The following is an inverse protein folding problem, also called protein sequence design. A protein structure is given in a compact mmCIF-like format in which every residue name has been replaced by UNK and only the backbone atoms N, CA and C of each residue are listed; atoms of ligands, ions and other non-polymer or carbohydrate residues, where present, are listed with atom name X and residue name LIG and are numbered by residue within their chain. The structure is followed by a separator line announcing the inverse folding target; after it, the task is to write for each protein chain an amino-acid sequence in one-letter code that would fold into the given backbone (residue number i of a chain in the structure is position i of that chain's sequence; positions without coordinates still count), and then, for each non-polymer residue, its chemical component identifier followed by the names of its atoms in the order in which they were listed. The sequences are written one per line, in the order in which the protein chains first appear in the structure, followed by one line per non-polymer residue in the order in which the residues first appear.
data_IF_035207541646
#
_entry.id   IF_035207541646
#
_cell.length_a   1.000
_cell.length_b   1.000
_cell.length_c   1.000
_cell.angle_alpha   90.00
_cell.angle_beta   90.00
_cell.angle_gamma   90.00
#
_symmetry.space_group_name_H-M   'P 1'
#
loop_
_entity.id
_entity.type
_entity.pdbx_description
1 polymer ?
#
# COMPACT_ATOMS: atom_id res chain seq x y z
N UNK A 1 18.56 18.57 -51.05
CA UNK A 1 18.30 19.39 -50.41
C UNK A 1 17.62 19.17 -49.07
N UNK A 2 19.03 18.76 -48.16
CA UNK A 2 19.75 19.86 -47.25
C UNK A 2 18.83 20.29 -46.54
N UNK A 3 19.30 20.52 -45.14
CA UNK A 3 19.11 21.07 -43.79
C UNK A 3 18.16 19.95 -42.68
N UNK A 4 18.60 19.57 -42.21
CA UNK A 4 19.39 19.94 -40.78
C UNK A 4 19.09 21.26 -39.96
N UNK A 5 17.91 21.08 -38.94
CA UNK A 5 18.28 21.77 -37.95
C UNK A 5 18.63 20.87 -36.25
N UNK A 6 19.97 21.33 -35.91
CA UNK A 6 20.46 21.26 -34.95
C UNK A 6 20.01 22.06 -34.02
N UNK A 7 18.99 21.99 -32.76
CA UNK A 7 18.90 22.81 -31.67
C UNK A 7 19.88 22.14 -30.81
N UNK A 8 21.08 22.77 -30.43
CA UNK A 8 21.91 22.45 -29.37
C UNK A 8 21.13 23.21 -27.95
N UNK A 9 20.43 22.97 -26.67
CA UNK A 9 20.44 22.92 -25.54
C UNK A 9 21.83 22.89 -24.49
N UNK A 10 22.81 23.10 -24.93
CA UNK A 10 23.75 23.89 -23.65
C UNK A 10 23.08 24.58 -22.64
N UNK A 11 22.91 24.55 -21.89
CA UNK A 11 22.76 25.31 -20.26
C UNK A 11 23.61 24.54 -19.25
N UNK A 12 24.71 24.80 -18.88
CA UNK A 12 25.16 24.74 -17.46
C UNK A 12 23.99 24.65 -16.92
N UNK A 13 24.23 23.77 -15.18
CA UNK A 13 24.46 23.60 -13.96
C UNK A 13 24.89 22.61 -13.67
N UNK A 14 26.59 23.36 -12.73
CA UNK A 14 27.22 22.82 -11.89
C UNK A 14 27.30 22.89 -10.67
N UNK A 15 26.38 21.79 -10.09
CA UNK A 15 26.17 21.06 -8.88
C UNK A 15 26.90 20.08 -7.93
N UNK A 16 27.74 20.69 -7.33
CA UNK A 16 29.07 19.96 -6.59
C UNK A 16 28.55 18.57 -6.40
N UNK A 17 29.59 17.92 -6.12
CA UNK A 17 29.52 16.59 -5.38
C UNK A 17 29.77 16.94 -3.83
N UNK A 18 29.05 16.84 -3.64
CA UNK A 18 28.92 16.38 -1.70
C UNK A 18 29.32 15.22 -1.53
N UNK A 19 30.53 14.09 -0.96
CA UNK A 19 30.31 12.85 -0.73
C UNK A 19 29.91 13.00 0.56
N UNK A 20 29.61 11.47 0.42
CA UNK A 20 28.33 10.53 1.64
C UNK A 20 29.21 10.38 2.58
N UNK A 21 28.98 10.76 4.05
CA UNK A 21 29.18 10.74 5.20
C UNK A 21 29.17 9.26 5.33
N UNK A 22 30.56 8.86 5.53
CA UNK A 22 30.75 7.39 6.61
C UNK A 22 29.60 7.18 7.81
N UNK A 23 29.08 6.40 7.59
CA UNK A 23 28.25 5.98 8.79
C UNK A 23 28.59 4.49 8.99
N UNK A 24 29.32 4.26 9.98
CA UNK A 24 30.19 3.63 10.82
C UNK A 24 29.07 2.51 11.36
N UNK A 25 28.85 1.09 10.94
CA UNK A 25 27.46 0.02 11.12
C UNK A 25 28.63 -0.71 12.72
N UNK A 26 27.71 -0.57 13.89
CA UNK A 26 28.68 -1.33 14.63
C UNK A 26 28.47 -2.91 14.33
N UNK A 27 29.30 -3.63 14.55
CA UNK A 27 29.24 -4.91 14.36
C UNK A 27 28.33 -5.97 15.09
N UNK A 28 27.55 -6.53 14.59
CA UNK A 28 26.90 -7.86 15.53
C UNK A 28 27.45 -9.03 15.82
N UNK A 29 27.87 -9.59 17.31
CA UNK A 29 28.40 -11.02 17.61
C UNK A 29 27.48 -11.86 17.78
N UNK A 30 26.87 -12.52 16.52
CA UNK A 30 27.05 -13.94 16.74
C UNK A 30 26.20 -15.23 17.74
N UNK A 31 25.73 -16.22 17.25
CA UNK A 31 25.97 -17.18 17.69
C UNK A 31 23.76 -17.68 17.37
N UNK A 32 23.96 -18.87 17.01
CA UNK A 32 24.04 -19.86 17.22
C UNK A 32 23.74 -21.52 15.96
N UNK A 33 24.37 -21.98 15.46
CA UNK A 33 23.33 -23.09 15.10
C UNK A 33 23.02 -24.48 15.36
N UNK A 34 21.88 -24.65 15.98
CA UNK A 34 21.19 -25.83 16.64
C UNK A 34 20.35 -26.13 15.94
N UNK A 35 20.56 -27.55 15.26
CA UNK A 35 19.43 -28.52 14.71
C UNK A 35 18.22 -28.91 15.77
N UNK A 36 17.56 -30.23 14.97
CA UNK A 36 16.69 -31.03 15.19
C UNK A 36 16.41 -31.59 14.08
N UNK A 37 16.61 -33.00 14.20
CA UNK A 37 15.83 -33.38 13.13
C UNK A 37 14.85 -34.71 14.18
N UNK A 38 13.46 -34.40 13.59
CA UNK A 38 12.12 -35.64 14.11
C UNK A 38 10.93 -35.19 13.70
N UNK A 39 10.10 -36.01 13.25
CA UNK A 39 9.73 -36.80 12.78
C UNK A 39 8.28 -37.59 12.49
N UNK A 40 8.27 -37.89 11.35
CA UNK A 40 7.14 -38.82 11.02
C UNK A 40 5.62 -38.79 11.83
N UNK A 41 4.53 -38.57 10.89
CA UNK A 41 3.19 -38.48 11.43
C UNK A 41 2.29 -38.70 9.98
N UNK A 42 2.27 -39.31 9.29
CA UNK A 42 1.35 -39.43 8.36
C UNK A 42 0.06 -39.51 9.17
N UNK A 43 -0.99 -38.86 9.35
CA UNK A 43 -2.41 -39.01 9.62
C UNK A 43 -3.16 -38.47 8.67
N UNK A 44 -3.59 -39.12 7.40
CA UNK A 44 -5.18 -39.11 6.68
C UNK A 44 -5.97 -38.66 7.05
N UNK A 45 -6.21 -37.21 6.98
CA UNK A 45 -7.63 -36.39 7.36
C UNK A 45 -8.57 -37.02 6.35
N UNK A 46 -9.64 -37.03 6.42
CA UNK A 46 -10.70 -37.60 5.22
C UNK A 46 -11.10 -36.09 4.80
N UNK A 47 -11.52 -36.43 3.50
CA UNK A 47 -12.05 -35.25 2.98
C UNK A 47 -12.70 -33.54 3.31
N UNK A 48 -12.23 -33.31 3.69
CA UNK A 48 -13.44 -32.05 3.52
C UNK A 48 -13.63 -31.42 2.14
N UNK A 49 -14.87 -31.70 2.65
CA UNK A 49 -15.64 -31.24 1.05
C UNK A 49 -15.10 -29.41 0.86
N UNK A 50 -15.39 -28.74 -0.60
CA UNK A 50 -15.02 -27.59 -0.54
C UNK A 50 -15.77 -26.60 -0.03
N UNK A 51 -15.45 -26.09 0.89
CA UNK A 51 -16.43 -25.25 1.58
C UNK A 51 -16.51 -23.73 0.27
N UNK A 52 -17.92 -24.18 0.24
CA UNK A 52 -18.44 -23.25 -0.42
C UNK A 52 -17.61 -21.88 -0.27
N UNK A 53 -16.94 -20.69 -1.10
CA UNK A 53 -16.75 -19.46 -0.29
C UNK A 53 -16.99 -18.48 0.43
N UNK A 54 -16.83 -18.65 1.76
CA UNK A 54 -17.71 -17.92 2.54
C UNK A 54 -18.07 -16.44 1.98
N UNK A 55 -18.99 -16.33 1.95
CA UNK A 55 -19.63 -14.91 1.47
C UNK A 55 -19.13 -13.85 2.56
N UNK A 56 -17.84 -13.08 1.52
CA UNK A 56 -17.27 -12.29 2.68
C UNK A 56 -18.10 -11.59 3.71
N UNK A 57 -17.58 -12.16 5.15
CA UNK A 57 -18.03 -11.84 5.68
C UNK A 57 -18.13 -10.22 5.92
N UNK A 58 -19.43 -9.52 6.10
CA UNK A 58 -19.86 -8.32 5.83
C UNK A 58 -19.27 -7.46 6.69
N UNK A 59 -18.89 -6.11 5.57
CA UNK A 59 -18.21 -5.19 6.37
C UNK A 59 -18.57 -4.58 7.62
N UNK A 60 -18.47 -4.86 9.15
CA UNK A 60 -19.41 -4.41 10.18
C UNK A 60 -19.81 -3.28 10.09
N UNK A 61 -20.83 -2.88 10.24
CA UNK A 61 -21.60 -1.38 9.76
C UNK A 61 -20.58 -0.65 10.80
N UNK A 62 -20.23 0.59 10.28
CA UNK A 62 -19.53 1.55 11.32
C UNK A 62 -20.01 2.72 11.18
N UNK A 63 -20.36 3.46 12.46
CA UNK A 63 -20.62 4.70 12.35
C UNK A 63 -19.83 5.89 11.88
N UNK A 64 -20.22 6.36 10.54
CA UNK A 64 -19.51 7.31 9.84
C UNK A 64 -19.46 8.63 10.59
N UNK A 65 -19.45 8.60 12.11
CA UNK A 65 -19.32 10.06 12.58
C UNK A 65 -17.73 10.61 12.73
N UNK A 66 -17.95 11.88 12.17
CA UNK A 66 -16.49 12.72 12.51
C UNK A 66 -16.75 13.99 13.47
N UNK A 67 -15.76 13.71 14.05
CA UNK A 67 -15.93 15.44 14.80
C UNK A 67 -15.44 16.63 14.41
N UNK A 68 -14.83 16.43 13.22
CA UNK A 68 -14.71 17.65 12.09
C UNK A 68 -15.08 17.16 10.97
N UNK A 69 -15.71 17.38 9.63
CA UNK A 69 -15.86 17.45 8.80
C UNK A 69 -15.25 16.69 7.49
N UNK A 70 -14.09 16.89 8.01
CA UNK A 70 -12.56 16.74 7.31
C UNK A 70 -11.86 15.86 8.13
N UNK A 71 -12.01 15.27 9.54
CA UNK A 71 -11.32 14.46 10.73
C UNK A 71 -11.47 13.42 10.47
N UNK A 72 -10.72 12.37 10.78
CA UNK A 72 -10.34 10.94 10.72
C UNK A 72 -11.90 10.41 11.30
N UNK A 73 -12.23 9.18 10.34
CA UNK A 73 -13.24 8.27 11.04
C UNK A 73 -12.72 7.16 12.23
N UNK A 74 -13.09 7.49 13.21
CA UNK A 74 -12.60 6.40 14.68
C UNK A 74 -13.19 5.28 14.68
N UNK A 75 -12.86 3.99 14.27
CA UNK A 75 -13.45 2.67 14.58
C UNK A 75 -12.78 1.99 15.02
N UNK A 76 -13.35 0.70 15.93
CA UNK A 76 -12.61 -0.04 16.84
C UNK A 76 -11.37 -0.43 15.96
N UNK A 77 -10.70 -1.77 16.55
CA UNK A 77 -9.40 -2.26 16.12
C UNK A 77 -9.43 -3.30 15.54
N UNK A 78 -10.93 -3.94 15.55
CA UNK A 78 -11.35 -5.70 15.15
C UNK A 78 -12.13 -4.63 13.87
N UNK A 79 -12.65 -3.37 13.75
CA UNK A 79 -13.19 -3.43 12.16
C UNK A 79 -12.22 -2.49 11.47
N UNK A 80 -11.07 -2.07 12.10
CA UNK A 80 -9.52 -1.66 11.30
C UNK A 80 -9.26 -2.56 10.90
N UNK A 81 -9.14 -3.62 11.36
CA UNK A 81 -8.14 -5.14 11.00
C UNK A 81 -9.02 -5.69 9.65
N UNK A 82 -10.47 -5.87 9.76
CA UNK A 82 -11.18 -5.98 8.68
C UNK A 82 -11.21 -5.27 7.57
N UNK A 83 -10.73 -3.99 7.86
CA UNK A 83 -10.95 -2.91 6.90
C UNK A 83 -10.52 -3.75 5.40
N UNK A 84 -10.98 -2.59 4.13
CA UNK A 84 -10.86 -3.61 2.70
C UNK A 84 -9.39 -2.95 2.39
N UNK A 85 -9.07 -4.09 2.01
CA UNK A 85 -7.91 -5.18 1.58
C UNK A 85 -6.40 -4.54 2.33
N UNK A 86 -7.11 -4.45 4.09
CA UNK A 86 -6.22 -4.95 5.21
C UNK A 86 -5.31 -6.58 4.62
N UNK A 87 -5.76 -7.29 3.68
CA UNK A 87 -4.67 -8.76 3.65
C UNK A 87 -4.59 -8.62 2.46
N UNK A 88 -4.38 -7.69 1.43
CA UNK A 88 -3.62 -7.58 0.46
C UNK A 88 -2.33 -7.68 0.44
N UNK A 89 -1.67 -8.38 -0.42
CA UNK A 89 -0.40 -8.87 -0.89
C UNK A 89 0.10 -8.25 -2.14
N UNK A 90 -0.82 -8.51 -3.63
CA UNK A 90 -0.53 -7.58 -4.48
C UNK A 90 -1.28 -6.75 -5.21
N UNK A 91 -1.00 -6.01 -6.01
CA UNK A 91 -2.09 -4.92 -6.31
C UNK A 91 -3.25 -5.18 -7.38
N UNK A 92 -2.94 -6.63 -8.37
CA UNK A 92 -4.23 -6.92 -8.66
C UNK A 92 -5.60 -7.53 -7.38
N UNK A 93 -4.88 -8.06 -6.16
CA UNK A 93 -6.18 -8.41 -5.14
C UNK A 93 -6.65 -7.09 -4.59
N UNK A 94 -6.38 -6.03 -4.93
CA UNK A 94 -6.55 -4.83 -4.43
C UNK A 94 -8.09 -5.09 -4.69
N UNK A 95 -8.56 -4.99 -5.71
CA UNK A 95 -9.55 -4.53 -6.91
C UNK A 95 -10.46 -3.28 -6.23
N UNK A 96 -9.82 -2.27 -5.66
CA UNK A 96 -10.41 -0.95 -5.30
C UNK A 96 -10.92 -0.39 -5.95
N UNK A 97 -11.85 0.50 -5.59
CA UNK A 97 -12.98 1.41 -6.56
C UNK A 97 -13.22 2.56 -5.72
N UNK A 98 -13.97 3.84 -6.37
CA UNK A 98 -13.94 4.80 -5.20
C UNK A 98 -15.57 4.48 -4.63
N UNK A 99 -15.71 3.72 -4.46
CA UNK A 99 -17.15 3.21 -3.62
C UNK A 99 -16.57 2.16 -2.99
N UNK A 100 -15.69 1.40 -3.37
CA UNK A 100 -15.12 0.93 -2.49
C UNK A 100 -13.74 0.89 -2.10
N UNK A 101 -13.02 1.63 -1.50
CA UNK A 101 -11.57 2.46 -1.35
C UNK A 101 -10.74 1.27 -0.46
N UNK A 102 -9.24 1.52 -0.57
CA UNK A 102 -9.16 0.64 0.57
C UNK A 102 -8.54 2.04 1.47
N UNK A 103 -9.05 1.35 2.20
CA UNK A 103 -8.99 1.71 4.32
C UNK A 103 -7.54 2.37 4.73
N UNK A 104 -7.29 3.69 4.73
CA UNK A 104 -6.30 3.48 5.64
C UNK A 104 -6.11 5.11 6.33
N UNK A 105 -5.19 5.02 7.74
CA UNK A 105 -5.05 5.74 9.04
C UNK A 105 -3.99 6.84 8.22
N UNK A 106 -4.31 8.15 7.13
CA UNK A 106 -3.54 9.06 6.92
C UNK A 106 -3.21 8.75 5.48
N UNK A 107 -2.47 9.54 5.11
CA UNK A 107 -1.90 9.80 3.73
C UNK A 107 -0.46 8.96 3.08
N UNK A 108 -0.09 8.70 5.14
CA UNK A 108 1.59 8.10 4.80
C UNK A 108 1.46 6.89 4.97
N UNK A 109 0.16 6.27 5.81
CA UNK A 109 -0.47 4.79 5.57
C UNK A 109 -0.58 4.11 4.31
N UNK A 110 -1.70 5.42 3.97
CA UNK A 110 -1.62 5.21 2.25
C UNK A 110 -0.69 4.54 1.04
N UNK A 111 0.48 5.29 1.33
CA UNK A 111 1.43 5.55 0.48
C UNK A 111 2.64 4.08 1.07
N UNK A 112 2.51 3.45 2.71
CA UNK A 112 3.50 2.17 3.03
C UNK A 112 2.23 1.36 2.65
N UNK A 113 1.23 0.94 2.61
CA UNK A 113 0.61 0.29 1.61
C UNK A 113 0.96 0.13 0.24
N UNK A 114 1.10 0.84 -0.65
CA UNK A 114 1.84 0.86 -2.14
C UNK A 114 3.16 0.28 -2.08
N UNK A 115 4.08 0.61 -1.11
CA UNK A 115 5.07 0.29 -0.93
C UNK A 115 5.24 -1.51 -0.57
N UNK A 116 4.36 -1.49 0.30
CA UNK A 116 4.21 -2.99 1.15
C UNK A 116 4.05 -3.96 -0.05
N UNK A 117 2.86 -3.76 -1.11
CA UNK A 117 2.20 -4.49 -2.13
C UNK A 117 3.20 -4.89 -3.60
N UNK A 118 3.32 -5.61 -3.89
CA UNK A 118 3.86 -6.25 -4.97
C UNK A 118 2.98 -6.13 -6.50
N UNK A 119 3.76 -5.89 -7.46
CA UNK A 119 3.15 -6.83 -8.86
C UNK A 119 2.75 -8.07 -9.10
N UNK A 120 2.18 -8.79 -10.10
CA UNK A 120 1.44 -9.99 -10.31
C UNK A 120 3.16 -10.73 -10.38
N UNK A 121 3.89 -10.14 -11.01
CA UNK A 121 5.42 -10.70 -11.08
C UNK A 121 6.28 -11.32 -9.67
N UNK A 122 5.79 -10.68 -8.94
CA UNK A 122 6.33 -10.50 -7.30
C UNK A 122 7.36 -9.18 -7.28
N UNK A 123 7.62 -8.30 -8.43
CA UNK A 123 8.17 -7.12 -8.88
C UNK A 123 7.85 -5.81 -7.71
N UNK A 124 8.47 -5.06 -7.21
CA UNK A 124 7.91 -3.70 -6.21
C UNK A 124 7.73 -2.79 -7.38
N UNK A 125 6.79 -1.77 -7.39
CA UNK A 125 5.94 -1.24 -8.35
C UNK A 125 6.54 0.46 -7.99
N UNK A 126 7.15 0.84 -6.85
CA UNK A 126 8.14 1.77 -6.61
C UNK A 126 9.32 1.64 -5.63
N UNK A 127 10.37 2.25 -5.56
CA UNK A 127 11.37 1.91 -4.74
C UNK A 127 11.72 2.89 -3.80
N UNK A 128 10.85 3.72 -3.44
CA UNK A 128 11.02 4.95 -2.49
C UNK A 128 9.35 5.44 -2.21
N UNK A 129 9.36 6.29 -1.08
CA UNK A 129 8.33 6.24 -0.47
C UNK A 129 8.13 8.01 -1.48
N UNK A 130 8.73 8.54 -2.15
CA UNK A 130 8.44 9.88 -2.79
C UNK A 130 8.15 9.44 -3.85
N UNK A 131 8.47 8.08 -4.80
CA UNK A 131 7.83 7.80 -5.80
C UNK A 131 6.72 7.43 -5.91
N UNK A 132 6.07 6.13 -4.80
CA UNK A 132 5.36 6.17 -4.37
C UNK A 132 4.04 7.30 -4.20
N UNK A 133 4.51 8.31 -3.45
CA UNK A 133 3.53 9.21 -2.99
C UNK A 133 3.08 10.37 -4.23
N UNK A 134 4.66 10.42 -5.33
CA UNK A 134 3.98 10.67 -6.53
C UNK A 134 3.44 10.36 -7.66
N UNK A 135 2.69 8.48 -7.40
CA UNK A 135 1.90 8.35 -8.46
C UNK A 135 0.70 8.78 -8.04
N UNK A 136 0.62 9.79 -6.91
CA UNK A 136 -1.07 10.21 -6.39
C UNK A 136 -1.58 11.23 -7.96
N UNK A 137 -2.42 11.17 -8.46
CA UNK A 137 -3.00 11.51 -9.72
C UNK A 137 -4.41 12.50 -9.09
N UNK A 138 -4.40 12.17 -8.23
CA UNK A 138 -5.20 13.89 -7.19
C UNK A 138 -6.61 13.10 -6.59
N UNK A 139 -7.38 13.99 -6.23
CA UNK A 139 -8.87 13.14 -5.65
C UNK A 139 -9.79 13.16 -6.59
N UNK A 140 -10.98 12.30 -6.22
CA UNK A 140 -11.43 11.83 -7.23
C UNK A 140 -12.95 11.82 -6.78
N UNK A 141 -12.95 12.65 -5.17
CA UNK A 141 -13.98 13.05 -4.91
C UNK A 141 -14.72 12.25 -3.89
N UNK A 142 -16.01 12.75 -3.24
CA UNK A 142 -16.58 11.67 -2.23
C UNK A 142 -16.70 10.14 -2.61
N UNK A 143 -16.46 9.08 -1.88
CA UNK A 143 -16.76 7.81 -2.00
C UNK A 143 -16.96 6.96 -0.60
N UNK A 144 -16.53 6.09 -0.88
CA UNK A 144 -16.81 4.90 0.28
C UNK A 144 -17.54 4.81 1.11
N UNK A 145 -17.54 4.17 2.31
CA UNK A 145 -18.68 3.94 3.31
C UNK A 145 -19.37 5.30 3.94
N UNK A 146 -17.77 5.96 4.26
CA UNK A 146 -18.49 7.05 4.79
C UNK A 146 -18.09 8.81 3.74
N UNK A 147 -18.30 8.81 2.84
CA UNK A 147 -17.98 9.94 1.92
C UNK A 147 -17.30 10.47 1.87
N UNK A 148 -16.06 9.97 2.24
CA UNK A 148 -14.63 10.75 2.31
C UNK A 148 -14.02 11.14 1.08
N UNK A 149 -13.37 12.10 0.68
CA UNK A 149 -12.94 12.78 -0.49
C UNK A 149 -11.52 11.45 -0.69
N UNK A 150 -11.81 10.85 -1.89
CA UNK A 150 -10.91 9.34 -2.37
C UNK A 150 -9.70 10.03 -2.75
N UNK A 151 -8.56 9.73 -2.52
CA UNK A 151 -7.01 9.93 -3.52
C UNK A 151 -7.22 8.87 -4.78
N UNK A 152 -6.62 8.66 -5.81
CA UNK A 152 -6.26 8.10 -6.62
C UNK A 152 -4.94 7.78 -7.12
N UNK A 153 -4.59 6.64 -6.71
CA UNK A 153 -2.89 6.40 -7.19
C UNK A 153 -2.75 5.70 -8.62
N UNK A 154 -1.80 5.73 -8.89
CA UNK A 154 -1.67 5.40 -10.44
C UNK A 154 -0.30 4.67 -10.35
N UNK A 155 -0.42 3.16 -10.06
CA UNK A 155 0.86 2.03 -9.88
C UNK A 155 0.94 1.57 -10.73
N UNK A 156 2.10 1.61 -11.85
CA UNK A 156 2.63 0.63 -12.95
C UNK A 156 3.17 0.03 -12.10
N UNK A 157 2.83 -1.22 -13.13
CA UNK A 157 3.86 -2.54 -12.84
C UNK A 157 4.10 -3.24 -14.39
N UNK A 158 4.83 -4.05 -14.50
CA UNK A 158 4.97 -4.84 -16.16
C UNK A 158 3.58 -5.71 -16.57
N UNK A 159 2.50 -5.87 -15.92
CA UNK A 159 1.66 -6.48 -16.43
C UNK A 159 0.01 -5.10 -16.90
N UNK A 160 0.71 -4.12 -16.38
CA UNK A 160 -0.53 -2.82 -16.75
C UNK A 160 -0.01 -1.79 -15.57
N UNK A 161 -0.99 -0.75 -15.54
CA UNK A 161 -1.27 0.04 -14.67
C UNK A 161 -2.49 -0.10 -13.66
N UNK A 162 -2.01 -0.33 -12.19
CA UNK A 162 -3.15 -0.28 -11.90
C UNK A 162 -3.92 1.13 -10.90
N UNK A 163 -5.25 0.92 -11.20
CA UNK A 163 -5.76 2.65 -10.62
C UNK A 163 -5.75 1.77 -8.69
N UNK A 164 -5.73 2.29 -7.72
CA UNK A 164 -5.71 2.27 -6.45
C UNK A 164 -6.42 3.41 -6.01
N UNK A 165 -7.72 3.46 -5.33
CA UNK A 165 -8.55 4.27 -4.44
C UNK A 165 -8.22 4.04 -3.02
N UNK A 166 -7.75 5.11 -1.81
CA UNK A 166 -7.51 5.23 -0.96
C UNK A 166 -8.79 6.07 -0.18
N UNK A 167 -9.50 5.79 0.56
CA UNK A 167 -9.95 6.25 1.85
C UNK A 167 -8.58 6.27 2.85
N UNK A 168 -8.26 8.21 2.86
CA UNK A 168 -7.18 7.77 4.12
C UNK A 168 -7.69 8.68 5.48
N UNK A 169 -8.96 8.17 5.47
CA UNK A 169 -9.62 8.83 6.79
C UNK A 169 -10.09 8.00 7.31
N UNK A 170 -10.44 6.58 7.44
CA UNK A 170 -10.29 5.32 8.50
C UNK A 170 -9.13 5.54 9.25
N UNK A 171 -9.67 5.48 10.73
CA UNK A 171 -8.75 5.37 11.48
C UNK A 171 -9.18 4.42 13.11
N UNK A 172 -8.10 3.65 13.16
CA UNK A 172 -8.31 2.75 14.53
C UNK A 172 -8.62 4.07 15.80
N UNK A 173 -7.25 4.88 16.12
CA UNK A 173 -6.93 5.72 17.11
C UNK A 173 -6.94 7.24 16.13
N UNK A 174 -7.65 8.40 16.67
CA UNK A 174 -7.51 9.78 16.25
C UNK A 174 -5.46 10.17 16.28
N UNK A 175 -5.23 9.67 17.18
CA UNK A 175 -4.01 10.16 17.76
C UNK A 175 -2.67 9.16 16.51
N UNK A 176 -3.32 8.46 15.52
CA UNK A 176 -2.53 7.86 14.43
C UNK A 176 -2.87 8.78 13.35
N UNK A 177 -3.55 9.93 13.28
CA UNK A 177 -3.71 10.43 11.58
C UNK A 177 -3.00 11.55 11.70
N UNK A 178 -2.46 11.21 10.86
CA UNK A 178 -0.74 11.97 10.98
C UNK A 178 -0.70 12.52 8.95
#
# INVERSE_FOLDING_TARGET
MDARLLLPCALSLVLGCLPPAKVEVPDDPGGDPGGDPGGGGAGERPGADPKEPEEAAGVLPIACERPDDYGPVIVDAEQYARRYAAKALRFSELASTKDQPVEECGIAAGVELLLALTCDDGSRAFPSFEEAHGSRSGNVGSGGRCGSIIDLYRVPCPEGVHDVYIDSYICADAAMFR
#
